data_IF_064973909755
#
_entry.id   IF_064973909755
#
_cell.length_a   1.000
_cell.length_b   1.000
_cell.length_c   1.000
_cell.angle_alpha   90.00
_cell.angle_beta   90.00
_cell.angle_gamma   90.00
#
_symmetry.space_group_name_H-M   'P 1'
#
loop_
_entity.id
_entity.type
_entity.pdbx_description
1 polymer ?
#
# COMPACT_ATOMS: atom_id res chain seq x y z
N UNK A 1 -66.50 -10.55 0.97
CA UNK A 1 -65.67 -10.96 -0.41
C UNK A 1 -65.14 -9.43 -0.01
N UNK A 2 -63.94 -8.70 -0.53
CA UNK A 2 -63.16 -9.75 -1.46
C UNK A 2 -61.77 -9.04 -1.11
N UNK A 3 -60.74 -9.90 -0.45
CA UNK A 3 -58.78 -9.55 -0.49
C UNK A 3 -58.74 -9.25 -1.92
N UNK A 4 -57.60 -8.01 -1.60
CA UNK A 4 -56.95 -7.62 -2.83
C UNK A 4 -55.51 -6.94 -1.72
N UNK A 5 -54.65 -8.38 -1.41
CA UNK A 5 -53.15 -7.77 -0.55
C UNK A 5 -52.41 -7.14 -2.33
N UNK A 6 -52.23 -6.08 -1.86
CA UNK A 6 -51.14 -5.11 -2.50
C UNK A 6 -49.47 -5.68 -1.89
N UNK A 7 -49.01 -6.84 -2.61
CA UNK A 7 -47.76 -7.13 -2.73
C UNK A 7 -47.10 -5.86 -2.69
N UNK A 8 -46.34 -4.93 -1.93
CA UNK A 8 -45.11 -3.95 -1.98
C UNK A 8 -43.77 -5.16 -2.83
N UNK A 9 -43.53 -5.29 -3.84
CA UNK A 9 -42.48 -5.67 -4.08
C UNK A 9 -41.42 -4.97 -3.96
N UNK A 10 -40.93 -6.00 -3.08
CA UNK A 10 -39.23 -5.19 -2.80
C UNK A 10 -38.22 -5.64 -3.93
N UNK A 11 -38.47 -4.66 -4.56
CA UNK A 11 -37.40 -4.89 -5.87
C UNK A 11 -35.75 -4.07 -5.26
N UNK A 12 -34.96 -4.83 -4.58
CA UNK A 12 -33.36 -4.81 -4.70
C UNK A 12 -32.85 -3.35 -5.48
N UNK A 13 -33.14 -1.98 -4.78
CA UNK A 13 -31.61 -1.20 -4.43
C UNK A 13 -30.15 -2.36 -4.50
N UNK A 14 -29.67 -2.71 -5.53
CA UNK A 14 -28.22 -3.07 -5.57
C UNK A 14 -27.59 -2.63 -6.23
N UNK A 15 -28.42 -1.75 -6.74
CA UNK A 15 -26.91 -0.28 -7.43
C UNK A 15 -25.54 0.13 -6.54
N UNK A 16 -24.62 -0.39 -6.46
CA UNK A 16 -23.45 0.68 -7.15
C UNK A 16 -22.29 0.52 -6.08
N UNK A 17 -21.93 -0.40 -5.23
CA UNK A 17 -21.22 -0.61 -4.55
C UNK A 17 -19.91 -1.05 -5.93
N UNK A 18 -20.10 -1.75 -6.73
CA UNK A 18 -19.18 -1.99 -7.42
C UNK A 18 -18.45 -0.80 -8.91
N UNK A 19 -19.31 -0.11 -8.63
CA UNK A 19 -19.11 1.30 -10.22
C UNK A 19 -18.33 2.13 -8.80
N UNK A 20 -18.52 2.73 -7.37
CA UNK A 20 -17.69 3.54 -6.81
C UNK A 20 -16.62 2.75 -6.66
N UNK A 21 -16.47 1.80 -6.08
CA UNK A 21 -14.83 0.88 -6.19
C UNK A 21 -14.20 1.46 -7.26
N UNK A 22 -14.39 0.88 -8.77
CA UNK A 22 -14.04 0.90 -9.96
C UNK A 22 -13.72 2.56 -9.98
N UNK A 23 -14.26 3.41 -9.88
CA UNK A 23 -14.24 4.70 -9.97
C UNK A 23 -12.96 5.41 -9.12
N UNK A 24 -13.05 4.85 -7.93
CA UNK A 24 -11.79 5.66 -7.17
C UNK A 24 -10.83 4.73 -7.12
N UNK A 25 -10.36 3.83 -7.61
CA UNK A 25 -9.57 2.93 -8.16
C UNK A 25 -8.62 3.90 -9.40
N UNK A 26 -9.41 4.05 -10.46
CA UNK A 26 -9.48 4.32 -11.45
C UNK A 26 -8.42 6.14 -10.83
N UNK A 27 -9.29 6.96 -9.83
CA UNK A 27 -8.48 8.23 -9.45
C UNK A 27 -7.25 7.76 -8.97
N UNK A 28 -6.97 6.58 -8.53
CA UNK A 28 -5.75 6.51 -8.10
C UNK A 28 -4.72 6.18 -8.58
N UNK A 29 -4.92 5.24 -9.81
CA UNK A 29 -4.41 4.90 -11.00
C UNK A 29 -3.74 6.08 -11.96
N UNK A 30 -4.62 7.44 -12.08
CA UNK A 30 -4.68 8.54 -12.61
C UNK A 30 -3.55 9.34 -11.58
N UNK A 31 -3.69 9.16 -10.75
CA UNK A 31 -3.03 10.05 -9.38
C UNK A 31 -1.57 9.51 -9.43
N UNK A 32 -1.43 8.03 -9.37
CA UNK A 32 0.21 7.72 -9.56
C UNK A 32 0.56 7.92 -11.13
N UNK A 33 0.03 7.55 -11.91
CA UNK A 33 0.48 8.05 -13.52
C UNK A 33 1.21 9.36 -13.67
N UNK A 34 0.15 10.62 -12.73
CA UNK A 34 0.75 12.15 -13.05
C UNK A 34 2.08 12.21 -12.15
N UNK A 35 1.97 11.48 -10.77
CA UNK A 35 3.09 12.33 -9.60
C UNK A 35 4.44 10.78 -9.94
N UNK A 36 4.33 9.34 -10.79
CA UNK A 36 5.32 9.01 -10.81
C UNK A 36 5.74 8.32 -12.15
N UNK A 37 4.69 9.33 -13.18
CA UNK A 37 5.19 8.92 -14.71
C UNK A 37 4.21 8.37 -15.23
N UNK A 38 3.59 8.38 -16.44
CA UNK A 38 3.16 7.62 -17.09
C UNK A 38 2.74 6.13 -17.23
N UNK A 39 1.95 5.74 -17.01
CA UNK A 39 1.58 4.31 -16.94
C UNK A 39 2.06 3.42 -16.05
N UNK A 40 2.48 3.81 -14.73
CA UNK A 40 3.27 3.26 -13.82
C UNK A 40 2.26 3.17 -12.60
N UNK A 41 0.93 3.08 -12.72
CA UNK A 41 0.32 2.59 -11.69
C UNK A 41 0.21 1.62 -11.24
N UNK A 42 0.61 0.65 -12.62
CA UNK A 42 0.30 -1.40 -12.10
C UNK A 42 1.10 -1.28 -11.16
N UNK A 43 2.62 -1.06 -11.80
CA UNK A 43 3.90 -1.55 -11.00
C UNK A 43 3.84 -1.09 -9.48
N UNK A 44 2.74 -0.08 -9.00
CA UNK A 44 2.87 0.63 -7.80
C UNK A 44 1.68 -0.34 -7.31
N UNK A 45 0.63 -0.95 -8.08
CA UNK A 45 -0.30 -1.36 -7.53
C UNK A 45 0.41 -3.03 -6.93
N UNK A 46 0.63 -3.45 -8.03
CA UNK A 46 1.23 -5.24 -8.08
C UNK A 46 2.46 -4.87 -6.58
N UNK A 47 3.09 -3.97 -6.59
CA UNK A 47 4.04 -3.65 -5.22
C UNK A 47 3.54 -3.65 -3.88
N UNK A 48 2.18 -2.61 -3.62
CA UNK A 48 1.34 -2.43 -2.71
C UNK A 48 0.95 -3.70 -2.41
N UNK A 49 0.29 -4.59 -3.32
CA UNK A 49 -0.73 -5.74 -3.18
C UNK A 49 0.53 -6.93 -2.49
N UNK A 50 2.03 -6.81 -3.14
CA UNK A 50 3.24 -8.00 -2.82
C UNK A 50 3.13 -7.43 -1.80
N UNK A 51 3.47 -6.35 -1.04
CA UNK A 51 3.76 -6.18 0.33
C UNK A 51 2.29 -6.36 1.31
N UNK A 52 1.23 -6.33 0.90
CA UNK A 52 0.43 -6.90 2.07
C UNK A 52 0.37 -8.60 2.07
N UNK A 53 0.38 -8.89 0.66
CA UNK A 53 0.20 -10.40 1.09
C UNK A 53 1.41 -11.32 1.68
N UNK A 54 2.69 -10.57 1.77
CA UNK A 54 4.17 -10.93 1.81
C UNK A 54 3.67 -10.71 3.55
N UNK A 55 3.52 -9.88 4.08
CA UNK A 55 2.62 -9.31 5.77
C UNK A 55 2.39 -10.24 6.26
N UNK A 56 1.16 -10.32 5.25
CA UNK A 56 0.25 -11.71 5.97
C UNK A 56 1.01 -12.65 6.22
N UNK A 57 1.45 -13.33 5.13
CA UNK A 57 2.10 -14.57 5.76
C UNK A 57 4.05 -14.63 6.16
N UNK A 58 4.00 -13.23 6.95
CA UNK A 58 5.61 -12.77 7.64
C UNK A 58 6.29 -13.79 6.94
N UNK A 59 6.62 -13.27 5.53
CA UNK A 59 7.66 -13.65 4.99
C UNK A 59 8.72 -12.09 4.41
N UNK A 60 9.83 -12.09 5.82
CA UNK A 60 10.47 -11.42 6.09
C UNK A 60 11.40 -11.14 4.50
N UNK A 61 11.14 -12.46 3.94
CA UNK A 61 12.80 -11.75 2.93
C UNK A 61 12.31 -11.22 2.18
N UNK A 62 11.18 -12.24 1.59
CA UNK A 62 10.31 -10.87 0.46
C UNK A 62 10.53 -9.99 0.76
N UNK A 63 9.86 -8.80 1.93
CA UNK A 63 10.13 -7.82 2.87
C UNK A 63 11.22 -7.14 2.81
N UNK A 64 11.98 -7.53 3.39
CA UNK A 64 13.68 -7.21 2.93
C UNK A 64 14.38 -7.07 1.69
N UNK A 65 13.68 -7.71 0.46
CA UNK A 65 14.26 -6.99 -0.58
C UNK A 65 13.56 -6.40 -1.68
N UNK A 66 12.77 -5.76 -0.90
CA UNK A 66 11.51 -4.54 -1.43
C UNK A 66 12.21 -3.12 -0.65
N UNK A 67 13.15 -3.36 0.16
CA UNK A 67 13.42 -1.88 1.24
C UNK A 67 14.40 -1.63 0.41
N UNK A 68 14.76 -0.43 0.99
CA UNK A 68 16.03 0.53 -0.22
C UNK A 68 17.03 0.58 1.15
N UNK A 69 17.95 -0.02 1.10
CA UNK A 69 19.22 -0.22 2.04
C UNK A 69 20.04 1.11 2.22
N UNK A 70 20.48 1.97 3.07
CA UNK A 70 19.92 2.02 4.51
C UNK A 70 18.71 2.38 4.29
N UNK A 71 18.10 1.97 5.40
CA UNK A 71 16.65 2.56 5.41
C UNK A 71 16.42 3.38 7.24
N UNK A 72 16.44 4.24 7.46
CA UNK A 72 15.58 4.74 9.03
C UNK A 72 14.37 4.10 8.93
N UNK A 73 14.30 3.11 10.39
CA UNK A 73 13.14 2.63 10.87
C UNK A 73 13.04 3.54 12.53
N UNK A 74 11.51 3.95 12.49
CA UNK A 74 11.48 4.67 13.45
C UNK A 74 10.56 3.58 14.84
N UNK A 75 11.10 3.12 15.94
CA UNK A 75 10.57 2.65 16.64
C UNK A 75 10.32 2.68 18.09
N UNK A 76 8.93 3.13 18.72
CA UNK A 76 8.85 3.72 19.65
C UNK A 76 9.57 4.37 20.03
N UNK A 77 9.45 5.59 19.28
CA UNK A 77 9.78 6.50 18.76
C UNK A 77 11.26 6.91 18.88
N UNK A 78 12.35 6.22 18.90
CA UNK A 78 13.22 6.13 18.38
C UNK A 78 13.74 5.47 17.04
N UNK A 79 14.60 6.57 16.51
CA UNK A 79 15.21 6.16 14.99
C UNK A 79 16.20 5.53 15.00
N UNK A 80 16.54 3.99 13.80
CA UNK A 80 17.25 2.89 14.09
C UNK A 80 17.65 2.86 12.43
N UNK A 81 19.26 3.05 12.23
CA UNK A 81 19.29 2.98 11.02
C UNK A 81 19.33 1.11 10.94
N UNK A 82 18.84 1.13 9.58
CA UNK A 82 19.02 -0.34 9.40
C UNK A 82 19.93 -0.78 7.97
N UNK A 83 20.94 -1.36 8.08
CA UNK A 83 22.26 -0.89 7.28
C UNK A 83 21.88 -1.97 5.54
N UNK A 84 21.55 -3.46 5.90
CA UNK A 84 21.45 -4.08 4.85
C UNK A 84 20.17 -5.25 5.02
N UNK A 85 19.92 -6.12 4.31
CA UNK A 85 18.92 -6.97 4.35
C UNK A 85 19.18 -8.03 5.12
N UNK A 86 20.12 -8.50 5.99
CA UNK A 86 20.60 -9.81 6.63
C UNK A 86 20.42 -8.84 7.95
N UNK A 87 20.43 -7.41 8.41
CA UNK A 87 19.77 -6.83 9.57
C UNK A 87 18.66 -6.31 9.84
N UNK A 88 17.94 -6.35 8.82
CA UNK A 88 16.74 -6.39 8.70
C UNK A 88 15.89 -7.68 9.23
N UNK A 89 16.32 -8.55 8.10
CA UNK A 89 15.62 -10.01 8.63
C UNK A 89 15.62 -10.24 10.21
N UNK A 90 16.49 -9.96 11.05
CA UNK A 90 17.11 -10.04 11.78
C UNK A 90 15.77 -9.61 12.80
N UNK A 91 15.65 -8.15 12.67
CA UNK A 91 14.92 -7.13 13.30
C UNK A 91 13.74 -7.15 12.74
N UNK A 92 13.20 -8.28 11.88
CA UNK A 92 11.76 -7.73 11.11
C UNK A 92 10.55 -7.86 12.04
N UNK A 93 10.84 -8.83 13.49
CA UNK A 93 9.48 -8.52 14.57
C UNK A 93 9.55 -7.45 15.30
N UNK A 94 10.74 -6.82 15.00
CA UNK A 94 10.45 -5.52 16.02
C UNK A 94 9.58 -4.42 14.98
N UNK A 95 10.08 -4.10 13.66
CA UNK A 95 9.91 -3.36 12.83
C UNK A 95 8.54 -3.48 12.39
N UNK A 96 8.26 -4.72 11.61
CA UNK A 96 6.44 -5.41 11.53
C UNK A 96 5.89 -5.74 12.66
N UNK A 97 5.76 -4.91 13.43
CA UNK A 97 4.62 -5.46 14.94
C UNK A 97 2.86 -5.70 14.01
N UNK A 98 2.57 -6.65 15.24
CA UNK A 98 1.19 -6.50 14.51
C UNK A 98 0.05 -5.28 14.14
N UNK A 99 0.81 -4.21 15.16
CA UNK A 99 -0.37 -3.20 14.67
C UNK A 99 -0.01 -2.99 13.54
N UNK A 100 1.57 -2.37 12.81
CA UNK A 100 1.55 -1.93 11.73
C UNK A 100 1.42 -3.23 10.26
N UNK A 101 1.58 -4.17 10.53
CA UNK A 101 0.69 -5.48 9.80
C UNK A 101 -0.73 -4.73 9.64
N UNK A 102 -1.48 -4.76 10.32
CA UNK A 102 -2.51 -4.23 10.82
C UNK A 102 -3.29 -3.38 9.95
N UNK A 103 -2.11 -2.07 10.32
CA UNK A 103 -2.79 -1.06 9.72
C UNK A 103 -1.82 -1.03 7.86
N UNK A 104 -1.38 -2.27 7.45
CA UNK A 104 -0.88 -1.80 5.89
C UNK A 104 -2.09 -3.17 5.38
N UNK A 105 -2.76 -3.98 6.08
CA UNK A 105 -3.60 -4.69 5.81
C UNK A 105 -4.64 -4.21 5.07
N UNK A 106 -4.74 -3.64 6.35
CA UNK A 106 -6.44 -2.88 6.42
C UNK A 106 -6.26 -1.70 5.37
N UNK A 107 -5.22 -1.26 4.28
CA UNK A 107 -5.19 -0.34 3.99
C UNK A 107 -5.34 -0.56 2.59
N UNK A 108 -6.98 0.01 1.93
CA UNK A 108 -6.94 -0.19 0.75
C UNK A 108 -6.37 0.73 -0.72
N UNK A 109 -6.03 0.13 -1.71
CA UNK A 109 -5.81 1.06 -2.75
C UNK A 109 -6.21 2.21 -2.92
N UNK A 110 -7.72 2.43 -3.44
CA UNK A 110 -7.91 3.72 -3.28
C UNK A 110 -8.32 4.58 -2.55
N UNK A 111 -7.26 4.55 -1.17
CA UNK A 111 -7.56 4.87 -0.08
C UNK A 111 -5.73 5.58 -0.03
N UNK A 112 -4.63 5.39 -0.57
CA UNK A 112 -3.10 5.18 -0.58
C UNK A 112 -3.27 7.14 -1.35
N UNK A 113 -2.51 7.56 0.16
CA UNK A 113 -1.66 9.09 0.10
C UNK A 113 -0.34 8.63 -0.91
N UNK A 114 -1.15 9.37 -1.94
CA UNK A 114 0.33 9.77 -3.22
C UNK A 114 0.50 11.22 -2.98
N UNK A 115 1.82 11.64 -2.79
CA UNK A 115 2.14 12.73 -2.60
C UNK A 115 3.91 12.73 -3.82
N UNK A 116 4.24 13.39 -4.51
CA UNK A 116 5.54 13.64 -5.22
C UNK A 116 6.47 12.78 -5.09
N UNK A 117 6.58 12.88 -3.76
CA UNK A 117 8.15 12.10 -2.52
C UNK A 117 7.82 10.36 -2.30
N UNK A 118 6.67 10.29 -2.64
CA UNK A 118 5.81 8.50 -2.81
C UNK A 118 4.66 8.08 -2.46
N UNK A 119 4.35 7.29 -2.06
CA UNK A 119 3.14 6.35 -1.49
C UNK A 119 3.05 6.29 0.19
N UNK A 120 1.99 6.38 0.44
CA UNK A 120 2.41 6.23 2.05
C UNK A 120 1.13 5.38 2.48
N UNK A 121 1.37 4.75 3.19
CA UNK A 121 0.51 3.75 3.83
C UNK A 121 -0.15 3.97 5.60
N UNK A 122 -1.23 3.67 5.60
CA UNK A 122 -1.51 3.93 7.08
C UNK A 122 -1.50 5.33 7.13
N UNK A 123 -2.23 6.29 8.52
CA UNK A 123 -2.80 7.29 8.62
C UNK A 123 -1.25 8.42 9.32
N UNK A 124 -0.76 7.89 10.06
CA UNK A 124 0.58 8.81 9.96
C UNK A 124 1.61 8.47 9.27
N UNK A 125 1.46 7.63 7.68
CA UNK A 125 2.77 7.72 7.28
C UNK A 125 3.76 6.50 7.62
N UNK A 126 3.73 5.04 8.38
CA UNK A 126 4.10 3.92 9.12
C UNK A 126 4.76 3.30 7.76
N UNK A 127 4.67 3.41 6.27
CA UNK A 127 5.27 2.74 5.41
C UNK A 127 5.40 4.24 4.31
N UNK A 128 6.31 4.27 3.68
CA UNK A 128 6.57 5.00 2.35
C UNK A 128 7.44 3.98 1.38
N UNK A 129 6.90 4.51 0.56
CA UNK A 129 7.42 3.43 -0.69
C UNK A 129 7.35 4.42 -1.74
N UNK A 130 8.24 4.29 -3.04
CA UNK A 130 8.66 5.28 -4.08
C UNK A 130 9.44 3.93 -5.08
N UNK A 131 9.97 4.80 -6.18
CA UNK A 131 10.23 4.75 -6.99
C UNK A 131 11.98 5.13 -6.85
N UNK A 132 12.92 4.30 -6.90
CA UNK A 132 14.50 4.28 -6.59
C UNK A 132 14.95 4.45 -8.10
N UNK A 133 15.14 5.84 -8.72
CA UNK A 133 16.14 5.28 -10.03
C UNK A 133 17.10 4.53 -10.26
N UNK A 134 17.53 3.62 -11.20
CA UNK A 134 18.59 2.72 -10.98
C UNK A 134 19.68 3.53 -11.98
N UNK A 135 19.13 4.40 -12.86
CA UNK A 135 19.76 5.19 -13.86
C UNK A 135 19.96 6.14 -13.71
N UNK A 136 20.86 7.09 -14.43
CA UNK A 136 20.85 8.82 -14.01
C UNK A 136 19.84 10.05 -14.55
N UNK A 137 19.20 8.82 -15.87
CA UNK A 137 18.36 9.66 -16.75
C UNK A 137 16.55 8.97 -16.25
N UNK A 138 16.37 8.55 -15.01
CA UNK A 138 15.20 7.82 -14.25
C UNK A 138 14.55 6.73 -15.39
N UNK A 139 14.86 7.01 -16.46
CA UNK A 139 14.45 5.43 -17.68
C UNK A 139 14.20 4.18 -17.03
N UNK A 140 15.06 3.74 -15.96
CA UNK A 140 14.40 2.55 -15.36
C UNK A 140 14.93 2.99 -13.61
N UNK A 141 13.90 2.29 -13.03
CA UNK A 141 13.66 2.51 -11.31
C UNK A 141 13.18 1.55 -11.09
N UNK A 142 13.52 0.79 -9.26
CA UNK A 142 12.64 0.29 -8.55
C UNK A 142 11.86 0.49 -7.76
N UNK A 143 11.10 0.13 -7.58
CA UNK A 143 9.86 0.43 -6.65
C UNK A 143 10.82 -0.22 -5.29
N UNK A 144 10.77 0.95 -3.70
CA UNK A 144 11.39 0.37 -2.90
C UNK A 144 10.68 1.16 -1.34
N UNK A 145 10.41 0.24 -0.46
CA UNK A 145 10.15 0.63 1.03
C UNK A 145 11.40 1.95 1.48
N UNK A 146 10.96 2.62 1.30
CA UNK A 146 12.15 4.22 1.94
C UNK A 146 12.25 4.63 3.27
N UNK A 147 11.00 4.01 4.08
CA UNK A 147 10.75 4.37 5.41
C UNK A 147 9.45 3.19 6.18
N UNK A 148 9.90 3.44 7.63
CA UNK A 148 9.24 2.63 8.13
C UNK A 148 8.91 3.33 9.38
N UNK A 149 7.79 3.46 10.02
CA UNK A 149 7.51 3.74 11.06
C UNK A 149 6.43 3.09 12.17
N UNK A 150 7.15 2.80 13.32
CA UNK A 150 5.89 1.85 14.30
C UNK A 150 5.70 1.96 15.75
#
# INVERSE_FOLDING_TARGET
MLKKSILILLFLVFISQQEVLANSDKNTDNRLDLLMGKNTHKQYHDFFEKLKKSALKNDKKTIASMVEYPITVTVGHKEIEIKNREEFIFKYNTIFTKNLVGKLINQKYSDLFIKDTGIMIGQSGEILFGGICTVSDCSKFQIKIMQINN
#
